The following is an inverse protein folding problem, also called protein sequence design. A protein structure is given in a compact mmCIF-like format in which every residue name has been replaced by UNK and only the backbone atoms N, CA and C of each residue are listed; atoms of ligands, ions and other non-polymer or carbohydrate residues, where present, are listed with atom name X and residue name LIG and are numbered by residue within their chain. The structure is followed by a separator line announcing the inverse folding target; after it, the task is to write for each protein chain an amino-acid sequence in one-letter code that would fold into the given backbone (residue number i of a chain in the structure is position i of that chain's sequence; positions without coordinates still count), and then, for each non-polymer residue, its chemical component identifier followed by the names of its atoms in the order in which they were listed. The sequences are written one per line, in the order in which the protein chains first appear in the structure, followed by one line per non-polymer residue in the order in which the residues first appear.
data_IF_716500547416
#
_entry.id   IF_716500547416
#
_cell.length_a   1.000
_cell.length_b   1.000
_cell.length_c   1.000
_cell.angle_alpha   90.00
_cell.angle_beta   90.00
_cell.angle_gamma   90.00
#
_symmetry.space_group_name_H-M   'P 1'
#
loop_
_entity.id
_entity.type
_entity.pdbx_description
1 polymer ?
#
# COMPACT_ATOMS: atom_id res chain seq x y z
N UNK A 1 2.18 17.75 44.31
CA UNK A 1 2.15 16.77 43.91
C UNK A 1 1.59 17.01 41.99
N UNK A 2 1.00 18.01 42.12
CA UNK A 2 0.62 18.76 40.34
C UNK A 2 1.93 18.49 39.78
N UNK A 3 2.96 18.86 39.50
CA UNK A 3 4.15 18.70 38.64
C UNK A 3 4.12 16.59 38.46
N UNK A 4 4.04 15.84 39.16
CA UNK A 4 3.73 14.25 38.58
C UNK A 4 2.75 14.11 37.78
N UNK A 5 1.88 15.12 38.16
CA UNK A 5 0.14 14.47 37.32
C UNK A 5 0.40 15.30 35.93
N UNK A 6 1.02 16.29 35.99
CA UNK A 6 1.92 17.23 34.24
C UNK A 6 2.59 15.76 33.62
N UNK A 7 3.53 15.58 34.53
CA UNK A 7 4.21 14.62 33.59
C UNK A 7 3.87 13.69 33.22
N UNK A 8 2.80 12.85 34.22
CA UNK A 8 1.78 11.50 33.59
C UNK A 8 1.24 12.02 32.36
N UNK A 9 0.64 13.36 32.32
CA UNK A 9 -0.56 13.75 31.57
C UNK A 9 0.89 13.81 29.69
N UNK A 10 2.19 14.67 30.34
CA UNK A 10 2.28 14.76 29.05
C UNK A 10 3.26 13.52 28.36
N UNK A 11 3.58 12.29 29.50
CA UNK A 11 3.61 10.99 28.99
C UNK A 11 2.56 10.63 28.05
N UNK A 12 1.72 10.51 28.39
CA UNK A 12 0.47 10.20 27.88
C UNK A 12 -0.12 10.88 26.60
N UNK A 13 -0.10 11.96 26.13
CA UNK A 13 0.23 12.30 24.84
C UNK A 13 1.08 12.07 24.33
N UNK A 14 2.39 11.71 25.05
CA UNK A 14 3.38 11.44 23.13
C UNK A 14 2.85 10.02 23.18
N UNK A 15 2.52 9.01 24.17
CA UNK A 15 2.34 7.83 23.64
C UNK A 15 1.07 7.06 23.10
N UNK A 16 0.05 8.23 22.80
CA UNK A 16 -1.28 8.54 21.92
C UNK A 16 -0.58 9.28 20.89
N UNK A 17 -0.24 10.30 20.72
CA UNK A 17 0.45 10.81 19.22
C UNK A 17 1.41 10.05 18.94
N UNK A 18 2.09 8.88 19.04
CA UNK A 18 2.83 8.02 18.85
C UNK A 18 2.02 6.87 17.54
N UNK A 19 0.45 7.02 17.78
CA UNK A 19 0.31 6.34 16.82
C UNK A 19 -0.55 6.58 16.06
N UNK A 20 -0.86 8.09 15.65
CA UNK A 20 -1.26 8.93 14.45
C UNK A 20 -0.08 9.24 13.90
N UNK A 21 0.69 9.24 14.02
CA UNK A 21 2.39 9.22 12.72
C UNK A 21 1.94 8.21 12.04
N UNK A 22 1.46 8.37 11.09
CA UNK A 22 1.26 7.75 9.90
C UNK A 22 2.55 7.89 9.26
N UNK A 23 3.11 7.16 9.18
CA UNK A 23 4.54 6.98 8.61
C UNK A 23 4.45 7.60 6.87
N UNK A 24 4.85 8.30 6.59
CA UNK A 24 5.22 8.63 4.79
C UNK A 24 5.48 7.58 4.15
N UNK A 25 4.59 6.71 3.92
CA UNK A 25 4.68 5.28 2.89
C UNK A 25 5.75 5.89 1.71
N UNK A 26 6.71 5.37 2.28
CA UNK A 26 7.96 5.58 1.08
C UNK A 26 7.05 5.34 -0.20
N UNK A 27 7.14 5.87 -0.75
CA UNK A 27 6.18 5.88 -2.87
C UNK A 27 7.51 4.92 -2.89
N UNK A 28 7.29 4.08 -3.11
CA UNK A 28 8.38 2.95 -4.49
C UNK A 28 8.18 3.73 -5.94
N UNK A 29 9.00 4.14 -6.84
CA UNK A 29 9.22 4.63 -7.90
C UNK A 29 8.42 3.55 -8.69
N UNK A 30 8.51 2.09 -8.68
CA UNK A 30 7.80 1.16 -9.58
C UNK A 30 6.74 0.37 -8.36
N UNK A 31 5.59 0.51 -8.72
CA UNK A 31 4.88 -0.75 -8.52
C UNK A 31 4.70 -2.38 -9.04
N UNK A 32 5.21 -3.31 -8.55
CA UNK A 32 4.81 -4.35 -9.11
C UNK A 32 3.64 -5.05 -9.00
N UNK A 33 2.72 -5.24 -10.39
CA UNK A 33 1.49 -5.80 -10.41
C UNK A 33 1.98 -6.79 -10.91
N UNK A 34 1.24 -8.43 -10.51
CA UNK A 34 1.46 -9.66 -11.19
C UNK A 34 0.41 -10.24 -11.77
N UNK A 35 0.46 -10.25 -12.94
CA UNK A 35 -0.87 -10.59 -13.75
C UNK A 35 -0.78 -12.06 -13.91
N UNK A 36 -2.02 -12.66 -14.04
CA UNK A 36 -2.22 -14.07 -14.16
C UNK A 36 -2.50 -14.55 -15.77
N UNK A 37 -1.64 -15.01 -16.39
CA UNK A 37 -1.82 -15.06 -17.70
C UNK A 37 -1.96 -15.73 -18.29
N UNK A 38 -2.89 -16.52 -18.98
CA UNK A 38 -2.34 -17.89 -20.15
C UNK A 38 -2.41 -17.48 -21.18
N UNK A 39 -1.41 -17.32 -22.11
CA UNK A 39 -1.06 -17.36 -23.54
C UNK A 39 -1.20 -18.74 -24.36
N UNK A 40 -0.93 -19.43 -23.80
CA UNK A 40 -0.86 -20.86 -24.33
C UNK A 40 -2.22 -22.05 -24.35
N UNK A 41 -2.35 -22.88 -25.32
CA UNK A 41 -3.28 -24.07 -24.90
C UNK A 41 -4.30 -23.23 -26.04
N UNK A 42 -5.49 -24.35 -25.67
CA UNK A 42 -6.94 -24.03 -26.49
C UNK A 42 -7.76 -22.47 -25.96
N UNK A 43 -7.43 -22.17 -24.95
CA UNK A 43 -8.31 -20.72 -24.57
C UNK A 43 -7.39 -19.40 -24.42
N UNK A 44 -6.19 -19.54 -24.86
CA UNK A 44 -5.17 -18.70 -25.75
C UNK A 44 -5.90 -17.60 -26.58
N UNK A 45 -7.10 -18.27 -27.37
CA UNK A 45 -7.63 -16.60 -27.93
C UNK A 45 -8.21 -15.89 -27.27
N UNK A 46 -9.14 -16.05 -26.26
CA UNK A 46 -9.59 -15.34 -25.62
C UNK A 46 -9.00 -15.03 -24.36
N UNK A 47 -7.45 -15.66 -23.98
CA UNK A 47 -7.03 -14.91 -22.67
C UNK A 47 -6.03 -13.72 -23.19
N UNK A 48 -5.32 -14.01 -24.25
CA UNK A 48 -4.37 -12.45 -24.64
C UNK A 48 -5.07 -11.34 -25.08
N UNK A 49 -6.23 -11.27 -25.49
CA UNK A 49 -6.66 -9.78 -25.43
C UNK A 49 -6.97 -9.30 -24.25
N UNK A 50 -7.22 -9.96 -23.09
CA UNK A 50 -7.65 -9.44 -21.35
C UNK A 50 -6.15 -9.03 -20.98
N UNK A 51 -4.59 -10.15 -21.29
CA UNK A 51 -3.98 -9.68 -20.38
C UNK A 51 -3.06 -8.42 -20.97
N UNK A 52 -3.41 -8.48 -22.76
CA UNK A 52 -3.11 -6.83 -23.59
C UNK A 52 -3.65 -5.57 -22.79
N UNK A 53 -5.04 -5.97 -22.79
CA UNK A 53 -5.79 -4.92 -22.47
C UNK A 53 -5.56 -4.43 -20.62
N UNK A 54 -5.26 -5.30 -19.60
CA UNK A 54 -4.57 -5.16 -18.23
C UNK A 54 -3.61 -4.11 -18.53
N UNK A 55 -1.78 -5.07 -18.83
CA UNK A 55 -0.72 -4.58 -19.41
C UNK A 55 -1.25 -2.57 -20.28
N UNK A 56 -1.86 -2.30 -20.62
CA UNK A 56 -2.10 -1.19 -21.10
C UNK A 56 -2.54 -0.35 -20.57
N UNK A 57 -3.45 -0.27 -19.75
CA UNK A 57 -4.47 0.28 -18.69
C UNK A 57 -3.47 0.61 -17.28
N UNK A 58 -2.54 -0.29 -17.25
CA UNK A 58 -1.34 -0.17 -16.24
C UNK A 58 -0.29 0.58 -16.57
N UNK A 59 -0.25 0.93 -17.83
CA UNK A 59 1.18 1.78 -18.50
C UNK A 59 0.86 3.19 -18.93
N UNK A 60 -0.64 3.44 -18.63
CA UNK A 60 -1.05 4.89 -18.39
C UNK A 60 -0.49 5.76 -17.70
#
# INVERSE_FOLDING_TARGET
MRFKHLSLAALGVVLTASGFYASSAIAQDEQFIPLLVYRSGPYAPNGIPLADGQSDYYKL
#
